data_IF_781761209783
#
_entry.id   IF_781761209783
#
_cell.length_a   1.000
_cell.length_b   1.000
_cell.length_c   1.000
_cell.angle_alpha   90.00
_cell.angle_beta   90.00
_cell.angle_gamma   90.00
#
_symmetry.space_group_name_H-M   'P 1'
#
loop_
_entity.id
_entity.type
_entity.pdbx_description
1 polymer ?
#
# COMPACT_ATOMS: atom_id res chain seq x y z
N UNK A 1 43.53 -23.21 39.81
CA UNK A 1 42.59 -22.00 39.67
C UNK A 1 42.17 -21.71 38.23
N UNK A 2 41.81 -22.24 37.59
CA UNK A 2 41.71 -21.68 36.15
C UNK A 2 40.55 -21.08 35.68
N UNK A 3 40.39 -20.08 35.44
CA UNK A 3 39.47 -18.83 35.28
C UNK A 3 38.94 -18.98 34.11
N UNK A 4 37.78 -19.61 33.80
CA UNK A 4 37.20 -20.01 32.33
C UNK A 4 36.02 -18.87 31.55
N UNK A 5 37.01 -17.51 31.05
CA UNK A 5 36.12 -16.44 30.48
C UNK A 5 34.62 -16.95 29.67
N UNK A 6 33.75 -16.75 30.33
CA UNK A 6 32.55 -16.88 29.15
C UNK A 6 32.67 -15.68 28.52
N UNK A 7 33.15 -15.74 27.33
CA UNK A 7 32.68 -14.92 26.56
C UNK A 7 31.19 -14.72 26.27
N UNK A 8 30.39 -14.46 26.47
CA UNK A 8 28.73 -14.10 26.74
C UNK A 8 28.63 -13.03 25.09
N UNK A 9 28.79 -13.80 23.87
CA UNK A 9 28.44 -12.76 22.93
C UNK A 9 26.91 -12.86 23.00
N UNK A 10 27.26 -11.33 23.48
CA UNK A 10 25.51 -10.28 23.51
C UNK A 10 24.86 -10.58 21.82
N UNK A 11 24.55 -11.72 21.07
CA UNK A 11 24.14 -11.04 19.80
C UNK A 11 23.10 -10.19 20.16
N UNK A 12 23.05 -8.80 20.11
CA UNK A 12 22.29 -7.71 20.25
C UNK A 12 20.91 -8.47 19.03
N UNK A 13 20.00 -8.31 20.03
CA UNK A 13 18.33 -8.89 19.01
C UNK A 13 18.18 -8.41 18.37
N UNK A 14 17.71 -8.43 17.51
CA UNK A 14 17.23 -7.22 16.01
C UNK A 14 16.13 -6.93 16.63
N UNK A 15 15.96 -5.92 16.28
CA UNK A 15 14.13 -5.59 16.51
C UNK A 15 13.57 -6.16 15.24
N UNK A 16 12.43 -6.88 15.09
CA UNK A 16 11.60 -7.26 13.89
C UNK A 16 11.20 -6.12 13.56
N UNK A 17 10.85 -6.26 12.35
CA UNK A 17 10.35 -4.94 11.23
C UNK A 17 8.74 -5.42 10.74
N UNK A 18 8.10 -4.43 10.95
CA UNK A 18 7.15 -4.52 9.48
C UNK A 18 7.38 -3.26 8.50
N UNK A 19 7.05 -3.91 7.06
CA UNK A 19 7.31 -2.85 6.06
C UNK A 19 5.76 -2.54 6.04
N UNK A 20 5.66 -0.65 5.56
CA UNK A 20 4.36 -0.64 4.74
C UNK A 20 4.60 0.06 3.18
N UNK A 21 3.69 -0.83 2.00
CA UNK A 21 4.26 -0.10 1.07
C UNK A 21 3.96 1.28 0.22
N UNK A 22 4.57 1.75 -0.65
CA UNK A 22 4.08 3.34 -1.06
C UNK A 22 2.98 3.10 -1.61
N UNK A 23 2.27 4.42 -2.37
CA UNK A 23 1.08 4.08 -3.79
C UNK A 23 1.80 3.34 -4.63
N UNK A 24 0.98 2.84 -5.25
CA UNK A 24 0.94 1.50 -6.26
C UNK A 24 2.09 0.46 -5.66
N UNK A 25 2.11 0.31 -4.52
CA UNK A 25 3.35 -0.22 -4.29
C UNK A 25 2.66 -1.94 -4.04
N UNK A 26 1.49 -2.17 -3.92
CA UNK A 26 1.18 -3.56 -3.62
C UNK A 26 0.20 -4.22 -4.86
N UNK A 27 0.53 -5.11 -5.29
CA UNK A 27 -0.45 -6.03 -6.27
C UNK A 27 -1.73 -5.95 -5.99
N UNK A 28 -2.59 -5.97 -7.10
CA UNK A 28 -3.83 -6.31 -7.06
C UNK A 28 -4.55 -7.07 -7.62
N UNK A 29 -5.10 -7.98 -7.35
CA UNK A 29 -5.85 -8.87 -7.98
C UNK A 29 -7.87 -9.12 -7.88
N UNK A 30 -7.85 -9.49 -9.56
CA UNK A 30 -8.70 -9.29 -9.88
C UNK A 30 -9.35 -10.56 -10.05
N UNK A 31 -11.00 -10.62 -9.81
CA UNK A 31 -12.09 -11.23 -9.81
C UNK A 31 -13.28 -11.29 -10.72
N UNK A 32 -13.73 -10.94 -11.56
CA UNK A 32 -15.21 -10.53 -12.18
C UNK A 32 -15.13 -11.58 -13.43
N UNK A 33 -16.77 -11.65 -14.17
CA UNK A 33 -17.11 -12.05 -15.45
C UNK A 33 -18.18 -11.26 -15.99
N UNK A 34 -17.71 -10.13 -16.93
CA UNK A 34 -18.15 -8.97 -17.64
C UNK A 34 -18.04 -8.96 -18.99
N UNK A 35 -19.09 -8.77 -19.90
CA UNK A 35 -19.28 -8.56 -21.55
C UNK A 35 -19.45 -6.97 -21.70
N UNK A 36 -19.82 -6.07 -20.67
CA UNK A 36 -20.13 -4.85 -21.02
C UNK A 36 -18.49 -4.15 -20.27
N UNK A 37 -17.38 -4.64 -21.21
CA UNK A 37 -16.42 -3.70 -20.77
C UNK A 37 -15.73 -3.48 -22.01
N UNK A 38 -14.85 -2.43 -22.65
CA UNK A 38 -13.77 -2.42 -23.88
C UNK A 38 -13.50 -4.18 -24.05
N UNK A 39 -13.35 -4.30 -26.01
CA UNK A 39 -13.06 -5.39 -26.38
C UNK A 39 -11.53 -5.76 -26.37
N UNK A 40 -10.64 -4.89 -26.03
CA UNK A 40 -9.27 -5.45 -25.35
C UNK A 40 -9.34 -5.55 -24.14
N UNK A 41 -10.58 -5.41 -23.64
CA UNK A 41 -10.37 -6.04 -21.89
C UNK A 41 -10.49 -7.44 -22.09
N UNK A 42 -9.71 -7.99 -21.00
CA UNK A 42 -10.21 -9.88 -20.53
C UNK A 42 -11.60 -9.51 -20.06
N UNK A 43 -12.81 -10.81 -20.69
CA UNK A 43 -14.22 -10.91 -19.95
C UNK A 43 -13.93 -11.10 -18.72
N UNK A 44 -13.00 -12.05 -18.45
CA UNK A 44 -13.54 -12.81 -17.22
C UNK A 44 -11.86 -13.17 -16.76
N UNK A 45 -11.95 -12.24 -15.07
CA UNK A 45 -10.41 -12.89 -14.66
C UNK A 45 -11.10 -13.69 -13.68
N UNK A 46 -10.32 -14.59 -12.94
CA UNK A 46 -10.65 -15.55 -11.80
C UNK A 46 -9.22 -15.61 -11.09
N UNK A 47 -8.98 -14.52 -10.25
CA UNK A 47 -8.15 -14.01 -8.95
C UNK A 47 -6.70 -13.70 -9.35
N UNK A 48 -6.97 -13.00 -10.86
CA UNK A 48 -5.71 -12.73 -11.53
C UNK A 48 -5.07 -11.37 -11.36
N UNK A 49 -3.77 -11.29 -11.24
CA UNK A 49 -2.92 -10.19 -11.33
C UNK A 49 -3.28 -8.95 -12.28
N UNK A 50 -3.93 -7.90 -11.68
CA UNK A 50 -4.26 -6.98 -12.32
C UNK A 50 -3.20 -5.68 -12.12
N UNK A 51 -2.71 -5.60 -11.09
CA UNK A 51 -1.79 -4.22 -11.02
C UNK A 51 -0.26 -4.89 -10.28
N UNK A 52 0.37 -4.96 -11.18
CA UNK A 52 0.96 -4.09 -12.68
C UNK A 52 0.95 -5.32 -13.21
N UNK A 53 0.14 -6.31 -14.09
CA UNK A 53 0.32 -6.99 -14.70
C UNK A 53 0.73 -7.19 -16.11
N UNK A 54 1.70 -7.38 -16.56
CA UNK A 54 2.89 -6.75 -17.65
C UNK A 54 1.93 -7.21 -19.11
N UNK A 55 0.94 -8.07 -19.03
CA UNK A 55 -0.05 -7.96 -20.03
C UNK A 55 -0.59 -6.49 -20.53
N UNK A 56 -0.59 -5.79 -19.56
CA UNK A 56 -1.44 -4.43 -19.42
C UNK A 56 -0.93 -2.89 -19.57
N UNK A 57 0.61 -3.58 -19.98
CA UNK A 57 1.32 -2.23 -19.96
C UNK A 57 1.85 -1.82 -21.41
N UNK A 58 1.00 -2.30 -22.28
CA UNK A 58 1.22 -1.71 -23.83
C UNK A 58 0.14 -1.36 -24.29
N UNK A 59 -0.62 -0.27 -25.06
CA UNK A 59 -1.47 -0.03 -25.83
C UNK A 59 -2.43 -0.93 -26.16
N UNK A 60 -3.64 -0.92 -26.23
CA UNK A 60 -4.37 -0.41 -25.61
C UNK A 60 -4.44 -0.86 -24.51
N UNK A 61 -4.29 -1.65 -23.88
CA UNK A 61 -4.31 -2.75 -22.88
C UNK A 61 -4.06 -2.00 -21.28
N UNK A 62 -3.42 -0.58 -21.63
CA UNK A 62 -3.61 0.00 -20.10
C UNK A 62 -4.54 1.01 -19.91
N UNK A 63 -5.57 1.40 -20.83
CA UNK A 63 -6.67 2.01 -20.42
C UNK A 63 -7.57 0.82 -19.68
N UNK A 64 -7.90 -0.69 -19.87
CA UNK A 64 -8.54 -1.59 -19.51
C UNK A 64 -7.67 -1.54 -17.58
N UNK A 65 -6.78 -1.46 -17.78
CA UNK A 65 -5.73 -1.64 -16.43
C UNK A 65 -6.58 -0.33 -15.70
N UNK A 66 -6.07 0.82 -16.01
CA UNK A 66 -6.95 2.13 -15.45
C UNK A 66 -8.24 2.00 -15.34
N UNK A 67 -8.81 1.33 -15.79
CA UNK A 67 -10.40 1.66 -15.68
C UNK A 67 -11.05 0.35 -14.60
N UNK A 68 -10.44 -0.76 -14.74
CA UNK A 68 -10.53 -1.57 -13.27
C UNK A 68 -10.26 -1.19 -12.41
N UNK A 69 -9.22 -0.48 -11.99
CA UNK A 69 -9.09 0.20 -10.87
C UNK A 69 -9.31 1.27 -10.92
N UNK A 70 -10.44 1.79 -11.18
CA UNK A 70 -11.46 2.74 -10.81
C UNK A 70 -12.29 2.42 -9.74
N UNK A 71 -12.70 3.29 -8.60
CA UNK A 71 -13.71 3.11 -8.09
C UNK A 71 -14.65 4.28 -7.92
N UNK A 72 -16.04 3.87 -7.86
CA UNK A 72 -17.83 4.88 -7.68
C UNK A 72 -18.03 4.78 -6.14
N UNK A 73 -18.46 5.99 -5.63
CA UNK A 73 -18.38 6.25 -4.54
C UNK A 73 -20.24 6.30 -4.33
N UNK A 74 -20.69 5.23 -3.51
CA UNK A 74 -21.91 5.07 -2.88
C UNK A 74 -22.66 5.49 -2.10
N UNK A 75 -23.31 6.48 -2.07
CA UNK A 75 -24.00 7.60 -1.25
C UNK A 75 -25.12 6.87 -0.01
N UNK A 76 -25.73 5.68 -0.43
CA UNK A 76 -26.02 4.99 0.86
C UNK A 76 -24.77 4.94 1.80
N UNK A 77 -24.03 3.88 1.64
CA UNK A 77 -22.91 3.58 2.05
C UNK A 77 -22.09 4.34 2.66
N UNK A 78 -21.87 5.39 1.89
CA UNK A 78 -20.87 6.25 2.15
C UNK A 78 -19.55 5.69 2.13
N UNK A 79 -19.21 4.37 1.29
CA UNK A 79 -18.13 4.02 1.01
C UNK A 79 -18.28 4.54 -0.43
N UNK A 80 -16.26 3.85 -0.93
CA UNK A 80 -16.10 3.80 -2.05
C UNK A 80 -15.73 2.27 -2.25
N UNK A 81 -16.48 2.04 -3.65
CA UNK A 81 -16.77 0.62 -3.86
C UNK A 81 -15.99 0.42 -5.45
N UNK A 82 -15.69 -0.85 -5.95
CA UNK A 82 -14.53 -1.19 -6.87
C UNK A 82 -16.18 -1.04 -7.66
N UNK A 83 -16.03 -1.06 -9.46
CA UNK A 83 -16.65 -1.39 -10.66
C UNK A 83 -17.95 -2.24 -9.99
N UNK A 84 -19.06 -2.07 -10.49
CA UNK A 84 -20.16 -2.97 -10.17
C UNK A 84 -19.98 -4.22 -11.06
N UNK A 85 -19.88 -5.57 -10.21
CA UNK A 85 -19.24 -6.67 -10.51
C UNK A 85 -17.30 -7.11 -10.81
N UNK A 86 -17.00 -6.20 -10.11
CA UNK A 86 -15.39 -6.35 -10.47
C UNK A 86 -15.16 -6.74 -8.48
N UNK A 87 -13.90 -7.60 -8.44
CA UNK A 87 -13.99 -7.99 -6.79
C UNK A 87 -12.27 -7.20 -7.03
N UNK A 88 -11.71 -6.70 -6.12
CA UNK A 88 -10.39 -6.66 -6.17
C UNK A 88 -9.73 -6.79 -4.50
N UNK A 89 -8.85 -7.64 -4.65
CA UNK A 89 -8.23 -8.08 -3.44
C UNK A 89 -6.87 -7.99 -2.99
N UNK A 90 -6.09 -7.98 -1.88
CA UNK A 90 -5.04 -8.09 -2.02
C UNK A 90 -4.25 -8.71 -1.58
N UNK A 91 -3.07 -9.48 -2.00
CA UNK A 91 -2.81 -10.69 -1.76
C UNK A 91 -1.74 -11.22 -0.35
N UNK A 92 -1.14 -12.26 -0.41
CA UNK A 92 0.58 -12.35 0.24
C UNK A 92 0.63 -11.32 1.91
N UNK A 93 -0.40 -10.99 2.71
CA UNK A 93 -0.47 -10.69 3.71
C UNK A 93 0.79 -11.02 4.37
N UNK A 94 1.50 -10.28 5.45
CA UNK A 94 3.23 -10.61 5.96
C UNK A 94 4.08 -10.90 5.04
N UNK A 95 4.10 -11.15 3.61
CA UNK A 95 4.99 -11.82 2.22
C UNK A 95 5.45 -11.24 1.52
N UNK A 96 5.95 -10.98 0.95
CA UNK A 96 6.90 -10.22 -0.06
C UNK A 96 6.29 -10.70 -1.83
N UNK A 97 5.84 -11.00 -1.96
CA UNK A 97 5.03 -11.47 -3.42
C UNK A 97 4.50 -9.96 -4.27
N UNK A 98 3.49 -10.16 -3.21
CA UNK A 98 2.89 -8.76 -3.76
C UNK A 98 3.38 -7.28 -3.66
N UNK A 99 4.39 -7.01 -3.05
CA UNK A 99 5.40 -5.77 -3.01
C UNK A 99 6.74 -5.91 -3.39
N UNK A 100 7.10 -7.29 -3.78
CA UNK A 100 8.90 -6.82 -4.69
C UNK A 100 9.38 -6.01 -5.67
N UNK A 101 8.12 -6.07 -6.69
CA UNK A 101 8.31 -5.19 -8.54
C UNK A 101 6.46 -4.76 -8.41
N UNK A 102 6.61 -3.64 -9.01
CA UNK A 102 5.51 -2.94 -9.27
C UNK A 102 5.49 -3.98 -10.80
N UNK A 103 6.32 -3.95 -12.13
CA UNK A 103 5.10 -5.17 -12.64
C UNK A 103 5.71 -6.73 -12.77
N UNK A 104 4.75 -7.24 -12.82
CA UNK A 104 5.04 -8.86 -12.29
C UNK A 104 4.11 -9.03 -13.49
N UNK A 105 4.65 -10.61 -13.39
CA UNK A 105 4.18 -12.01 -15.00
C UNK A 105 5.22 -12.32 -15.58
N UNK A 106 5.47 -12.37 -17.40
CA UNK A 106 6.61 -12.80 -17.81
C UNK A 106 8.04 -11.92 -17.93
N UNK A 107 7.76 -10.55 -17.32
CA UNK A 107 9.05 -10.18 -16.85
C UNK A 107 9.03 -9.48 -15.43
N UNK A 108 9.70 -9.28 -14.21
CA UNK A 108 9.79 -8.29 -13.02
C UNK A 108 10.22 -6.96 -13.82
N UNK A 109 9.87 -6.10 -13.37
CA UNK A 109 10.34 -4.69 -13.93
C UNK A 109 9.84 -3.85 -12.98
N UNK A 110 10.73 -2.54 -12.76
CA UNK A 110 10.41 -1.87 -11.51
C UNK A 110 11.15 -2.19 -10.33
N UNK A 111 12.05 -2.56 -9.64
CA UNK A 111 12.25 -2.33 -8.24
C UNK A 111 10.86 -1.56 -7.22
N UNK A 112 10.32 -2.60 -6.21
CA UNK A 112 9.52 -1.71 -5.68
C UNK A 112 10.62 -1.82 -4.07
N UNK A 113 10.23 -2.86 -3.30
CA UNK A 113 10.96 -3.30 -2.27
C UNK A 113 11.91 -4.39 -2.54
N UNK A 114 12.10 -5.18 -3.28
CA UNK A 114 12.95 -6.45 -3.62
C UNK A 114 14.60 -6.18 -3.15
N UNK A 115 15.35 -4.99 -3.84
CA UNK A 115 16.53 -4.26 -3.23
C UNK A 115 16.39 -4.44 -1.81
N UNK A 116 15.39 -3.72 -0.92
CA UNK A 116 15.39 -3.24 0.55
C UNK A 116 15.23 -4.82 0.92
N UNK A 117 14.37 -5.55 0.67
CA UNK A 117 14.07 -6.97 1.42
C UNK A 117 15.78 -7.74 1.03
N UNK A 118 16.09 -7.60 0.28
CA UNK A 118 17.46 -8.61 -0.49
C UNK A 118 18.44 -7.58 0.87
N UNK A 119 18.15 -6.38 1.18
CA UNK A 119 19.41 -6.11 1.83
C UNK A 119 19.32 -6.21 3.32
N UNK A 120 17.92 -6.45 4.02
CA UNK A 120 17.72 -7.35 5.21
C UNK A 120 18.11 -9.02 5.19
N UNK A 121 17.19 -9.36 4.41
CA UNK A 121 17.71 -11.04 4.36
C UNK A 121 19.29 -11.33 4.01
N UNK A 122 20.32 -10.13 3.16
CA UNK A 122 21.40 -10.92 3.98
C UNK A 122 22.19 -10.19 5.53
N UNK A 123 21.16 -9.52 5.88
CA UNK A 123 21.26 -9.50 7.23
C UNK A 123 21.06 -10.24 7.80
N UNK A 124 20.36 -11.49 7.88
CA UNK A 124 19.67 -12.99 8.59
C UNK A 124 18.33 -12.01 9.41
N UNK A 125 17.50 -10.94 8.60
CA UNK A 125 16.24 -10.98 8.48
C UNK A 125 15.43 -12.33 7.63
N UNK A 126 14.65 -12.36 8.22
CA UNK A 126 13.55 -14.21 7.73
C UNK A 126 12.57 -13.39 7.56
N UNK A 127 11.67 -13.37 6.17
CA UNK A 127 10.29 -13.23 5.71
C UNK A 127 9.21 -13.88 6.50
N UNK A 128 8.07 -13.44 7.33
CA UNK A 128 7.29 -13.79 8.07
C UNK A 128 7.96 -14.87 9.72
N UNK A 129 9.20 -14.33 9.63
CA UNK A 129 9.61 -14.21 11.25
C UNK A 129 10.28 -13.23 12.17
N UNK A 130 11.06 -12.23 11.16
CA UNK A 130 11.75 -11.19 11.93
C UNK A 130 11.36 -9.72 10.84
N UNK A 131 11.19 -10.04 9.62
CA UNK A 131 10.47 -8.93 8.88
C UNK A 131 9.51 -9.50 8.00
N UNK A 132 8.28 -8.25 8.11
CA UNK A 132 6.63 -8.74 8.17
C UNK A 132 6.75 -7.48 7.08
N UNK A 133 5.68 -7.91 5.59
CA UNK A 133 5.07 -6.41 5.31
C UNK A 133 3.59 -6.68 5.29
N UNK A 134 2.95 -5.22 5.18
CA UNK A 134 1.99 -4.59 5.52
C UNK A 134 1.17 -4.54 4.11
N UNK A 135 0.98 -5.88 3.08
CA UNK A 135 0.38 -4.92 2.11
C UNK A 135 -1.31 -4.56 2.07
N UNK A 136 -1.36 -3.68 1.27
CA UNK A 136 -3.35 -2.77 1.35
C UNK A 136 -3.26 -2.60 -0.09
N UNK A 137 -4.42 -2.16 0.04
CA UNK A 137 -5.40 -1.67 -1.37
C UNK A 137 -5.12 -0.11 -1.72
N UNK A 138 -3.65 0.23 -2.16
CA UNK A 138 -3.45 1.77 -1.85
C UNK A 138 -4.58 2.72 -2.73
N UNK A 139 -5.62 2.02 -3.18
CA UNK A 139 -6.50 3.27 -4.10
C UNK A 139 -7.53 3.59 -2.82
N UNK A 140 -7.97 3.03 -2.26
CA UNK A 140 -9.12 2.57 -0.92
C UNK A 140 -8.26 3.55 0.06
N UNK A 141 -7.06 3.29 0.64
CA UNK A 141 -5.94 3.55 1.68
C UNK A 141 -5.93 5.10 1.87
N UNK A 142 -5.79 5.81 2.89
CA UNK A 142 -5.80 5.37 4.05
C UNK A 142 -7.37 4.97 4.59
N UNK A 143 -8.63 5.67 4.23
CA UNK A 143 -9.79 6.00 4.69
C UNK A 143 -10.98 4.79 4.80
N UNK A 144 -10.87 3.85 3.21
CA UNK A 144 -11.65 2.98 3.11
C UNK A 144 -11.41 1.73 2.98
N UNK A 145 -10.02 1.31 4.23
CA UNK A 145 -9.51 -0.16 4.27
C UNK A 145 -9.63 -0.27 5.75
N UNK A 146 -11.01 -0.44 6.60
CA UNK A 146 -11.22 -0.76 8.13
C UNK A 146 -10.77 -1.79 7.85
N UNK A 147 -10.95 -3.53 7.23
CA UNK A 147 -10.29 -4.74 7.26
C UNK A 147 -8.91 -4.01 7.42
N UNK A 148 -7.79 -3.39 7.12
CA UNK A 148 -6.39 -3.19 7.10
C UNK A 148 -5.78 -3.35 8.61
N UNK A 149 -7.18 -2.51 9.43
CA UNK A 149 -6.04 -1.94 10.29
C UNK A 149 -6.05 -3.20 11.74
N UNK A 150 -6.88 -4.29 11.70
CA UNK A 150 -6.66 -4.99 12.56
C UNK A 150 -5.46 -5.65 12.17
N UNK A 151 -5.60 -5.71 11.29
CA UNK A 151 -4.75 -7.50 10.34
C UNK A 151 -3.07 -6.26 10.57
N UNK A 152 -3.01 -5.38 10.59
CA UNK A 152 -1.46 -4.81 10.90
C UNK A 152 -1.59 -4.81 12.04
N UNK A 153 -2.66 -4.44 13.07
CA UNK A 153 -2.43 -4.43 14.55
C UNK A 153 -1.92 -5.87 14.98
N UNK A 154 -2.34 -6.97 14.31
CA UNK A 154 -2.40 -8.32 15.16
C UNK A 154 -0.49 -8.69 14.41
N UNK A 155 -0.31 -8.24 12.86
CA UNK A 155 1.27 -8.31 12.49
C UNK A 155 2.03 -7.61 13.54
N UNK A 156 1.80 -6.85 14.55
CA UNK A 156 2.90 -5.73 15.40
C UNK A 156 3.04 -7.35 16.47
N UNK A 157 1.49 -7.33 16.72
CA UNK A 157 1.50 -8.03 17.84
C UNK A 157 2.31 -9.62 17.45
N UNK A 158 2.27 -10.03 16.90
CA UNK A 158 2.77 -11.29 16.31
C UNK A 158 3.53 -11.22 16.45
N UNK A 159 4.66 -10.37 15.90
CA UNK A 159 6.00 -10.29 15.78
C UNK A 159 6.72 -9.53 16.85
N UNK A 160 6.32 -8.92 17.71
CA UNK A 160 6.53 -9.03 18.98
C UNK A 160 6.40 -10.31 20.27
N UNK A 161 5.91 -10.93 19.93
CA UNK A 161 5.94 -12.60 20.29
C UNK A 161 6.87 -13.45 20.19
N UNK A 162 7.09 -13.37 18.50
CA UNK A 162 7.87 -14.23 18.01
C UNK A 162 8.87 -13.47 18.59
N UNK A 163 9.52 -12.58 18.56
CA UNK A 163 10.70 -12.32 18.80
C UNK A 163 10.90 -11.73 19.48
N UNK A 164 10.42 -11.96 20.64
CA UNK A 164 10.28 -11.18 22.02
C UNK A 164 11.03 -9.64 22.53
N UNK A 165 10.80 -8.81 21.39
CA UNK A 165 11.33 -7.63 20.83
C UNK A 165 10.09 -6.93 19.93
N UNK A 166 10.26 -5.56 20.62
CA UNK A 166 9.90 -4.04 20.11
C UNK A 166 9.93 -4.10 18.51
N UNK A 167 8.73 -3.51 17.88
CA UNK A 167 8.93 -3.45 16.45
C UNK A 167 9.13 -2.61 15.87
N UNK A 168 10.20 -2.44 14.95
CA UNK A 168 10.34 -1.20 14.12
C UNK A 168 9.37 -1.32 13.16
N UNK A 169 8.45 -0.40 12.59
CA UNK A 169 7.64 -0.02 11.75
C UNK A 169 8.37 1.20 10.82
N UNK A 170 8.50 0.73 9.52
CA UNK A 170 9.15 1.66 8.67
C UNK A 170 8.05 1.45 7.30
N UNK A 171 7.71 2.81 6.31
CA UNK A 171 6.76 3.02 6.13
C UNK A 171 7.68 4.26 4.54
N UNK A 172 7.42 3.47 3.49
CA UNK A 172 7.86 4.75 2.20
C UNK A 172 6.60 5.28 1.87
N UNK A 173 6.89 6.81 1.61
CA UNK A 173 5.66 7.48 1.05
C UNK A 173 4.36 7.41 1.51
N UNK A 174 3.38 6.92 1.06
CA UNK A 174 1.91 6.47 1.56
C UNK A 174 2.26 5.74 2.66
N UNK A 175 3.02 4.70 2.84
CA UNK A 175 3.07 3.68 3.76
C UNK A 175 3.62 4.55 5.39
N UNK A 176 4.04 5.62 5.17
CA UNK A 176 4.26 6.71 6.41
C UNK A 176 2.97 7.38 6.85
N UNK A 177 2.30 8.09 5.86
CA UNK A 177 0.61 7.89 6.51
C UNK A 177 -0.12 6.56 6.82
N UNK A 178 0.19 5.32 6.64
CA UNK A 178 -0.79 4.15 7.00
C UNK A 178 -0.30 3.96 8.45
N UNK A 179 1.22 3.93 9.07
CA UNK A 179 1.87 4.20 9.91
C UNK A 179 1.07 5.18 10.77
N UNK A 180 1.35 6.53 10.42
CA UNK A 180 0.95 7.86 11.28
C UNK A 180 -0.19 7.80 11.76
N UNK A 181 -1.51 7.18 10.36
CA UNK A 181 -3.31 7.19 10.70
C UNK A 181 -3.09 6.33 11.60
N UNK A 182 -2.35 5.08 11.23
CA UNK A 182 -2.64 3.83 12.85
C UNK A 182 -2.05 4.60 13.87
N UNK A 183 -1.54 5.05 13.77
CA UNK A 183 -0.52 5.49 15.76
C UNK A 183 -1.18 6.52 16.37
N UNK A 184 -2.10 7.34 16.07
CA UNK A 184 -3.18 8.53 16.05
C UNK A 184 -4.45 8.10 16.03
N UNK A 185 -4.80 7.37 15.32
CA UNK A 185 -6.30 7.08 15.18
C UNK A 185 -6.75 5.76 15.75
N UNK A 186 -5.56 4.91 15.38
CA UNK A 186 -6.24 3.53 15.74
C UNK A 186 -5.60 2.81 16.95
N UNK A 187 -4.83 3.16 17.19
CA UNK A 187 -4.13 2.67 18.41
C UNK A 187 -3.62 3.09 20.02
N UNK A 188 -3.27 2.39 20.86
CA UNK A 188 -3.91 3.72 22.44
C UNK A 188 -2.24 3.84 22.06
N UNK A 189 -1.81 4.84 23.55
CA UNK A 189 -0.81 4.82 23.79
C UNK A 189 0.03 3.75 24.78
N UNK A 190 -0.63 3.16 25.52
CA UNK A 190 -0.14 2.44 26.33
C UNK A 190 0.02 0.85 24.97
N UNK A 191 -0.46 0.20 24.31
CA UNK A 191 -0.17 -0.57 23.17
C UNK A 191 1.13 -0.17 22.52
N UNK A 192 1.04 1.31 22.23
CA UNK A 192 2.14 1.84 21.31
C UNK A 192 3.52 1.52 21.93
N UNK A 193 3.63 1.68 23.39
CA UNK A 193 4.40 1.82 24.39
C UNK A 193 5.30 0.12 24.28
N UNK A 194 4.21 -0.56 24.93
CA UNK A 194 4.47 -1.90 24.73
C UNK A 194 5.24 -2.97 23.36
N UNK A 195 4.20 -2.40 22.36
CA UNK A 195 4.86 -3.01 20.85
C UNK A 195 5.81 -2.63 19.82
N UNK A 196 5.69 -1.21 19.98
CA UNK A 196 6.56 -0.29 19.03
C UNK A 196 8.14 -0.03 19.64
N UNK A 197 9.28 -0.31 18.96
CA UNK A 197 10.26 0.17 19.29
C UNK A 197 10.65 1.63 18.91
N UNK A 198 10.67 1.93 17.39
CA UNK A 198 10.73 2.72 16.84
C UNK A 198 10.03 3.08 15.43
N UNK A 199 9.82 4.34 14.88
CA UNK A 199 9.57 4.46 13.91
C UNK A 199 9.81 5.07 12.60
N UNK A 200 10.64 4.27 11.20
CA UNK A 200 11.19 5.33 10.29
C UNK A 200 9.99 5.45 8.66
N UNK A 201 10.06 6.64 8.98
CA UNK A 201 9.23 7.66 7.86
C UNK A 201 10.16 7.90 6.47
N UNK A 202 10.15 7.28 5.47
CA UNK A 202 10.86 7.55 4.43
C UNK A 202 10.44 8.40 3.12
N UNK A 203 10.69 9.39 2.89
CA UNK A 203 9.92 10.23 1.96
C UNK A 203 8.39 10.33 2.38
N UNK A 204 8.12 10.79 3.84
CA UNK A 204 6.35 11.61 3.69
C UNK A 204 5.87 12.04 3.42
N UNK A 205 5.26 12.71 2.91
CA UNK A 205 4.36 14.08 2.05
C UNK A 205 3.70 13.99 2.95
N UNK A 206 3.94 14.54 4.29
CA UNK A 206 2.94 15.56 4.71
C UNK A 206 1.50 16.48 4.59
N UNK A 207 2.56 17.59 3.70
CA UNK A 207 1.83 18.53 2.80
C UNK A 207 1.60 18.24 1.88
N UNK A 208 1.35 17.14 1.34
CA UNK A 208 0.73 16.62 0.06
C UNK A 208 2.36 16.33 -0.70
N UNK A 209 1.75 16.36 -2.11
CA UNK A 209 2.87 16.34 -3.14
C UNK A 209 2.38 17.45 -4.02
N UNK A 210 3.66 17.62 -4.62
CA UNK A 210 2.90 18.46 -6.13
C UNK A 210 2.56 17.92 -7.69
N UNK A 211 3.33 16.73 -7.53
CA UNK A 211 3.20 15.47 -8.69
C UNK A 211 1.33 15.16 -8.72
N UNK A 212 1.04 14.70 -7.77
CA UNK A 212 -0.16 14.43 -7.27
C UNK A 212 -1.34 15.11 -8.04
N UNK A 213 -0.77 16.74 -7.27
CA UNK A 213 -2.14 17.59 -7.30
C UNK A 213 -1.74 17.69 -8.85
N UNK A 214 -0.99 18.11 -9.69
CA UNK A 214 -0.68 18.30 -10.94
C UNK A 214 -1.25 17.02 -11.85
N UNK A 215 -0.76 15.96 -11.31
CA UNK A 215 -1.73 14.87 -12.07
C UNK A 215 -3.65 14.93 -11.91
N UNK A 216 -4.03 15.15 -10.99
CA UNK A 216 -5.24 14.95 -10.78
C UNK A 216 -6.06 16.74 -11.16
N UNK A 217 -5.11 17.86 -11.11
CA UNK A 217 -5.28 19.00 -11.94
C UNK A 217 -5.28 19.14 -13.31
N UNK A 218 -4.29 17.86 -13.56
CA UNK A 218 -4.11 18.45 -15.17
C UNK A 218 -5.12 16.99 -15.79
N UNK A 219 -5.35 16.14 -15.06
CA UNK A 219 -6.23 14.97 -15.69
C UNK A 219 -5.02 13.46 -16.44
N UNK A 220 -3.75 13.78 -15.90
CA UNK A 220 -2.79 12.65 -16.46
C UNK A 220 -2.09 11.47 -15.49
N UNK A 221 -1.60 10.89 -15.98
CA UNK A 221 -0.97 9.81 -15.06
C UNK A 221 0.09 10.48 -14.48
N UNK A 222 0.33 10.16 -13.42
CA UNK A 222 1.35 10.55 -12.07
C UNK A 222 2.67 9.67 -12.76
N UNK A 223 2.43 8.92 -13.48
CA UNK A 223 3.37 7.91 -13.48
C UNK A 223 4.06 7.69 -15.32
N UNK A 224 3.13 8.09 -15.88
CA UNK A 224 3.54 8.29 -16.98
C UNK A 224 2.37 9.52 -17.79
N UNK A 225 2.94 10.85 -17.61
CA UNK A 225 2.26 12.16 -17.62
C UNK A 225 2.12 12.78 -19.18
N UNK A 226 2.92 11.29 -20.21
CA UNK A 226 2.45 11.55 -21.71
C UNK A 226 0.96 10.92 -21.99
N UNK A 227 0.45 10.16 -21.43
CA UNK A 227 -0.47 9.62 -21.28
C UNK A 227 -2.06 10.12 -20.52
N UNK A 228 -2.40 10.65 -21.51
CA UNK A 228 -3.66 11.54 -20.92
C UNK A 228 -5.27 11.24 -21.87
N UNK A 229 -5.88 10.80 -21.28
CA UNK A 229 -7.36 10.41 -21.81
C UNK A 229 -8.44 9.39 -20.33
N UNK A 230 -9.86 9.59 -20.79
CA UNK A 230 -10.72 9.76 -19.64
C UNK A 230 -10.73 8.95 -18.73
N UNK A 231 -9.98 7.39 -19.09
CA UNK A 231 -9.95 6.54 -18.45
C UNK A 231 -8.81 6.83 -17.01
N UNK A 232 -7.59 6.96 -17.43
CA UNK A 232 -6.87 7.64 -16.97
C UNK A 232 -7.48 9.57 -15.83
N UNK A 233 -8.07 9.91 -16.49
CA UNK A 233 -8.29 11.12 -15.83
C UNK A 233 -9.77 10.89 -14.58
N UNK A 234 -10.28 9.48 -14.83
CA UNK A 234 -11.39 9.24 -13.94
C UNK A 234 -10.65 8.49 -13.03
N UNK A 235 -9.16 7.66 -13.09
CA UNK A 235 -8.46 6.72 -12.15
C UNK A 235 -8.12 7.65 -11.07
N UNK A 236 -7.72 8.63 -11.56
CA UNK A 236 -6.86 9.83 -10.43
C UNK A 236 -7.42 10.53 -10.08
N UNK A 237 -8.97 10.94 -10.22
CA UNK A 237 -10.00 11.59 -9.47
C UNK A 237 -11.04 10.93 -9.12
N UNK A 238 -11.14 9.88 -8.97
CA UNK A 238 -11.51 8.56 -7.98
C UNK A 238 -11.80 7.93 -6.87
N UNK A 239 -9.71 8.20 -6.80
CA UNK A 239 -9.45 7.17 -5.95
C UNK A 239 -8.43 7.89 -4.55
N UNK A 240 -9.67 7.38 -3.33
CA UNK A 240 -9.05 7.92 -2.26
C UNK A 240 -7.26 8.03 -1.90
N UNK A 241 -6.43 6.87 -2.23
CA UNK A 241 -4.71 7.26 -2.12
C UNK A 241 -4.51 8.27 -2.74
N UNK A 242 -4.68 9.01 -4.30
CA UNK A 242 -4.24 9.76 -4.96
C UNK A 242 -4.94 11.71 -4.04
N UNK A 243 -6.02 11.40 -3.29
CA UNK A 243 -6.29 12.34 -2.13
C UNK A 243 -5.77 12.58 -1.27
N UNK A 244 -5.32 11.27 -0.59
CA UNK A 244 -4.13 11.12 0.46
C UNK A 244 -3.08 12.03 0.22
N UNK A 245 -2.57 12.45 -0.54
CA UNK A 245 -1.46 13.50 -1.29
C UNK A 245 -1.13 14.65 -1.79
N UNK A 246 -2.59 14.91 -1.90
CA UNK A 246 -3.28 15.79 -2.38
C UNK A 246 -2.67 17.31 -1.66
N UNK A 247 -2.10 18.52 -1.84
CA UNK A 247 -1.23 19.50 -0.93
C UNK A 247 -2.49 20.18 0.16
N UNK A 248 -1.82 19.95 1.30
CA UNK A 248 -3.23 20.31 2.34
C UNK A 248 -2.04 21.59 2.53
N UNK A 249 -2.91 23.09 3.29
CA UNK A 249 -2.76 24.25 3.83
C UNK A 249 -2.54 23.62 5.32
N UNK A 250 -1.98 22.55 6.20
CA UNK A 250 -2.17 22.35 7.83
C UNK A 250 -3.00 21.94 8.06
N UNK A 251 -4.29 22.05 7.57
CA UNK A 251 -5.79 21.44 8.26
C UNK A 251 -6.04 20.25 8.23
N UNK A 252 -6.96 19.84 8.90
CA UNK A 252 -7.16 18.21 9.13
C UNK A 252 -7.66 17.88 8.47
N UNK A 253 -7.29 16.34 7.79
CA UNK A 253 -7.53 15.94 6.59
C UNK A 253 -8.82 15.86 6.57
N UNK A 254 -9.34 14.73 7.19
CA UNK A 254 -10.97 14.25 7.15
C UNK A 254 -11.95 15.27 6.53
N UNK A 255 -12.09 16.21 7.29
CA UNK A 255 -13.03 17.33 7.02
C UNK A 255 -13.06 17.86 5.66
N UNK A 256 -11.70 17.87 5.00
CA UNK A 256 -11.31 18.59 3.67
C UNK A 256 -11.69 17.39 2.59
N UNK A 257 -11.29 16.17 2.78
CA UNK A 257 -11.74 15.13 1.69
C UNK A 257 -13.36 14.70 1.52
N UNK A 258 -14.00 14.85 2.38
CA UNK A 258 -15.44 14.28 2.86
C UNK A 258 -16.09 15.77 2.22
N UNK A 259 -15.93 16.74 2.18
CA UNK A 259 -16.62 18.09 1.85
C UNK A 259 -16.33 18.08 0.01
N UNK A 260 -14.87 17.12 -0.73
CA UNK A 260 -14.53 17.35 -2.14
C UNK A 260 -15.40 16.18 -2.57
N UNK A 261 -15.79 14.96 -1.94
CA UNK A 261 -16.61 13.77 -2.35
C UNK A 261 -18.07 14.06 -2.77
N UNK A 262 -18.60 14.87 -1.44
CA UNK A 262 -19.83 14.93 -1.71
C UNK A 262 -20.42 16.50 -2.24
N UNK A 263 -19.86 17.24 -2.95
CA UNK A 263 -19.76 18.43 -3.87
C UNK A 263 -19.78 18.08 -5.31
N UNK A 264 -20.03 16.91 -5.87
CA UNK A 264 -20.56 16.44 -7.39
C UNK A 264 -21.85 15.52 -7.44
#
# INVERSE_FOLDING_TARGET
MLFAIWLSFVFSKKNPIVLLPPLYGTHLFATYNKTDIPWYCPKTMNDELLWVSSKFIVPPFYNCLVLLTQGTFDNETNQIKNLPGIDIKVHDFEGEESVSYIINGTFKFIDNYYSLLKYYKQRNYTVGENLFIAPYDWRMAPLFIDDFWPKFQAIIEKAFIQNNEKVTLLGFSMGTFMIHYFLTEKASKDWISKYVEKVVLLAPSWGGCHQTFDAIFGRFSPVVPIIKNDYVADMVTSLPGFFSHQMTNGGKEKDWLISHYLSK
#
